data_IF_329024663889
#
_entry.id   IF_329024663889
#
_cell.length_a   1.000
_cell.length_b   1.000
_cell.length_c   1.000
_cell.angle_alpha   90.00
_cell.angle_beta   90.00
_cell.angle_gamma   90.00
#
_symmetry.space_group_name_H-M   'P 1'
#
loop_
_entity.id
_entity.type
_entity.pdbx_description
1 polymer ?
#
# COMPACT_ATOMS: atom_id res chain seq x y z
N UNK A 1 23.75 -15.33 4.60
CA UNK A 1 22.42 -15.57 5.38
C UNK A 1 22.87 -15.03 6.41
N UNK A 2 22.77 -13.57 6.58
CA UNK A 2 22.93 -13.17 8.08
C UNK A 2 21.55 -13.22 8.84
N UNK A 3 21.45 -14.01 10.19
CA UNK A 3 20.55 -14.65 10.89
C UNK A 3 20.62 -13.67 12.33
N UNK A 4 20.06 -12.64 12.75
CA UNK A 4 20.01 -12.35 13.98
C UNK A 4 19.22 -13.09 15.06
N UNK A 5 20.08 -13.52 16.12
CA UNK A 5 19.36 -14.00 17.19
C UNK A 5 18.27 -13.39 18.09
N UNK A 6 16.97 -13.80 17.80
CA UNK A 6 16.42 -13.05 18.87
C UNK A 6 15.02 -13.56 19.56
N UNK A 7 14.88 -12.94 20.84
CA UNK A 7 14.00 -13.84 21.25
C UNK A 7 12.48 -12.46 21.62
N UNK A 8 11.55 -13.00 21.57
CA UNK A 8 9.67 -12.55 21.48
C UNK A 8 9.39 -13.54 22.47
N UNK A 9 8.17 -12.56 23.32
CA UNK A 9 7.28 -13.10 23.92
C UNK A 9 6.04 -13.27 22.78
N UNK A 10 5.69 -14.59 22.74
CA UNK A 10 4.42 -14.52 21.87
C UNK A 10 3.42 -15.80 22.48
N UNK A 11 1.80 -15.44 22.77
CA UNK A 11 0.84 -16.40 23.04
C UNK A 11 0.97 -17.39 22.95
N UNK A 12 1.12 -18.49 24.16
CA UNK A 12 0.75 -20.18 24.04
C UNK A 12 0.16 -20.33 22.68
N UNK A 13 -1.01 -20.40 22.79
CA UNK A 13 -1.57 -20.92 21.67
C UNK A 13 -1.19 -20.54 20.34
N UNK A 14 -0.67 -19.56 20.10
CA UNK A 14 -0.18 -18.79 19.10
C UNK A 14 1.26 -20.03 17.81
N UNK A 15 2.06 -19.98 19.34
CA UNK A 15 3.45 -21.06 19.20
C UNK A 15 2.89 -22.24 19.19
N UNK A 16 2.35 -22.57 19.72
CA UNK A 16 1.22 -24.05 18.96
C UNK A 16 0.94 -24.47 18.11
N UNK A 17 0.02 -23.27 17.51
CA UNK A 17 -0.53 -23.73 16.50
C UNK A 17 0.82 -23.58 15.29
N UNK A 18 1.56 -22.55 15.20
CA UNK A 18 2.40 -22.51 14.72
C UNK A 18 3.88 -23.38 14.43
N UNK A 19 4.18 -24.38 15.37
CA UNK A 19 4.55 -25.31 15.65
C UNK A 19 4.33 -26.61 15.26
N UNK A 20 2.72 -26.66 15.30
CA UNK A 20 2.17 -27.65 14.49
C UNK A 20 2.41 -27.68 13.16
N UNK A 21 1.86 -26.54 12.50
CA UNK A 21 2.00 -26.24 11.36
C UNK A 21 3.31 -26.41 10.32
N UNK A 22 4.45 -26.20 10.61
CA UNK A 22 5.92 -26.34 10.67
C UNK A 22 5.97 -27.67 10.56
N UNK A 23 5.98 -28.50 11.57
CA UNK A 23 5.80 -30.06 11.12
C UNK A 23 4.59 -30.45 9.95
N UNK A 24 3.59 -29.76 9.63
CA UNK A 24 2.62 -30.50 8.65
C UNK A 24 3.24 -29.84 7.35
N UNK A 25 3.24 -28.88 7.47
CA UNK A 25 4.43 -28.41 6.04
C UNK A 25 6.09 -28.89 5.39
N UNK A 26 6.07 -29.48 7.14
CA UNK A 26 8.32 -29.99 6.63
C UNK A 26 8.89 -28.89 6.48
N UNK A 27 8.22 -27.63 7.50
CA UNK A 27 9.51 -26.46 7.30
C UNK A 27 9.52 -26.31 9.07
N UNK A 28 10.13 -25.51 9.07
CA UNK A 28 10.66 -24.92 10.57
C UNK A 28 10.32 -23.48 11.30
N UNK A 29 9.87 -23.34 12.16
CA UNK A 29 9.04 -22.46 13.06
C UNK A 29 9.61 -21.20 12.42
N UNK A 30 11.34 -20.84 12.56
CA UNK A 30 12.01 -20.11 12.24
C UNK A 30 11.58 -19.53 10.61
N UNK A 31 11.53 -20.36 9.66
CA UNK A 31 10.77 -20.00 8.21
C UNK A 31 9.39 -19.59 8.31
N UNK A 32 8.73 -19.97 9.00
CA UNK A 32 7.01 -19.39 9.51
C UNK A 32 7.44 -18.19 9.72
N UNK A 33 7.97 -17.93 11.33
CA UNK A 33 8.16 -16.24 11.26
C UNK A 33 8.77 -15.12 10.49
N UNK A 34 9.67 -15.70 9.64
CA UNK A 34 10.24 -15.16 8.65
C UNK A 34 9.39 -14.48 7.58
N UNK A 35 8.73 -15.65 6.96
CA UNK A 35 7.60 -15.58 5.81
C UNK A 35 6.67 -14.78 6.12
N UNK A 36 6.04 -14.63 7.68
CA UNK A 36 4.87 -14.36 8.35
C UNK A 36 5.13 -12.89 8.44
N UNK A 37 6.38 -12.19 8.60
CA UNK A 37 7.14 -11.01 8.94
C UNK A 37 7.10 -10.29 7.80
N UNK A 38 7.63 -10.84 6.76
CA UNK A 38 7.99 -10.55 4.97
C UNK A 38 6.78 -10.28 5.21
N UNK A 39 5.56 -11.06 4.66
CA UNK A 39 4.18 -10.65 4.55
C UNK A 39 3.79 -9.41 5.27
N UNK A 40 3.88 -9.38 6.31
CA UNK A 40 2.95 -8.29 6.88
C UNK A 40 3.69 -6.88 6.28
N UNK A 41 4.90 -7.12 6.55
CA UNK A 41 5.83 -5.87 5.83
C UNK A 41 4.99 -5.15 4.66
N UNK A 42 5.15 -6.06 4.07
CA UNK A 42 4.69 -6.00 2.04
C UNK A 42 3.57 -5.48 2.26
N UNK A 43 2.61 -6.01 2.93
CA UNK A 43 1.09 -5.68 3.07
C UNK A 43 0.97 -4.02 3.50
N UNK A 44 1.87 -4.09 4.48
CA UNK A 44 1.87 -2.98 5.54
C UNK A 44 2.40 -1.84 4.38
N UNK A 45 3.09 -2.10 4.05
CA UNK A 45 3.90 -0.91 2.43
C UNK A 45 2.69 -0.61 1.11
N UNK A 46 2.05 -1.84 0.97
CA UNK A 46 1.39 -1.73 -0.04
C UNK A 46 0.40 -0.97 0.45
N UNK A 47 -0.67 -1.27 1.47
CA UNK A 47 -1.42 -0.53 2.29
C UNK A 47 -1.20 1.47 2.08
N UNK A 48 0.14 1.23 2.47
CA UNK A 48 0.65 3.10 2.97
C UNK A 48 1.23 3.53 1.14
N UNK A 49 1.05 2.68 0.43
CA UNK A 49 1.39 3.28 -0.92
C UNK A 49 0.14 3.47 -1.75
N UNK A 50 -0.79 2.17 -1.17
CA UNK A 50 -2.22 2.68 -2.25
C UNK A 50 -2.76 4.40 -0.88
N UNK A 51 -2.95 4.30 -0.24
CA UNK A 51 -3.03 5.66 0.61
C UNK A 51 -2.78 7.07 -0.10
N UNK A 52 -1.38 7.14 -0.51
CA UNK A 52 -0.78 8.28 -0.82
C UNK A 52 -0.60 7.89 -2.69
N UNK A 53 -1.78 7.66 -3.69
CA UNK A 53 -1.88 7.75 -5.20
C UNK A 53 -3.20 8.98 -5.03
N UNK A 54 -2.70 10.31 -4.97
CA UNK A 54 -3.72 11.51 -5.85
C UNK A 54 -3.22 11.11 -7.32
N UNK A 55 -4.18 11.19 -7.38
CA UNK A 55 -4.13 10.84 -8.70
C UNK A 55 -4.61 12.51 -9.88
N UNK A 56 -3.85 13.20 -9.44
CA UNK A 56 -4.08 14.78 -9.68
C UNK A 56 -3.86 14.44 -11.52
N UNK A 57 -5.52 14.52 -12.13
CA UNK A 57 -5.11 14.70 -13.50
C UNK A 57 -4.33 16.22 -13.69
N UNK A 58 -3.60 16.79 -14.44
CA UNK A 58 -3.07 18.11 -14.65
C UNK A 58 -4.73 18.35 -15.03
N UNK A 59 -5.71 19.21 -15.19
CA UNK A 59 -6.30 20.02 -16.08
C UNK A 59 -5.91 21.42 -17.27
N UNK A 60 -4.65 21.34 -16.82
CA UNK A 60 -4.41 22.53 -17.62
C UNK A 60 -4.55 23.96 -16.56
N UNK A 61 -4.40 24.62 -17.87
CA UNK A 61 -4.37 26.12 -17.32
C UNK A 61 -5.28 26.37 -16.69
N UNK A 62 -5.53 27.48 -15.36
CA UNK A 62 -6.97 27.66 -14.85
C UNK A 62 -7.32 28.34 -16.09
N UNK A 63 -8.52 28.13 -16.71
CA UNK A 63 -9.45 28.94 -17.37
C UNK A 63 -9.75 30.37 -16.61
N UNK A 64 -9.68 30.49 -15.70
CA UNK A 64 -9.71 32.01 -14.85
C UNK A 64 -9.79 33.36 -15.87
N UNK A 65 -9.06 33.25 -16.86
CA UNK A 65 -9.26 34.61 -17.31
C UNK A 65 -9.77 34.73 -19.02
N UNK A 66 -10.62 33.85 -18.69
CA UNK A 66 -11.22 34.18 -20.22
C UNK A 66 -12.76 34.70 -19.66
N UNK A 67 -12.84 35.64 -20.67
CA UNK A 67 -14.03 36.89 -20.83
C UNK A 67 -15.02 35.94 -21.91
N UNK A 68 -16.35 36.65 -21.61
CA UNK A 68 -17.26 36.39 -22.27
C UNK A 68 -17.53 36.45 -23.81
N UNK A 69 -16.74 37.51 -24.07
CA UNK A 69 -16.27 37.82 -25.27
C UNK A 69 -15.30 36.68 -25.82
N UNK A 70 -14.13 35.63 -25.43
CA UNK A 70 -13.84 34.85 -25.81
C UNK A 70 -14.83 33.63 -26.30
N UNK A 71 -16.52 33.76 -26.30
CA UNK A 71 -17.11 32.37 -26.28
C UNK A 71 -18.20 32.70 -27.32
N UNK A 72 -18.55 34.25 -26.87
CA UNK A 72 -19.76 34.87 -28.01
C UNK A 72 -19.04 35.99 -29.04
N UNK A 73 -19.33 35.27 -30.14
CA UNK A 73 -19.19 36.58 -31.04
C UNK A 73 -20.22 37.85 -30.39
N UNK A 74 -20.01 38.66 -31.13
CA UNK A 74 -20.78 39.74 -30.68
C UNK A 74 -21.90 39.84 -31.23
N UNK A 75 -23.50 40.38 -30.91
CA UNK A 75 -24.56 40.04 -31.85
C UNK A 75 -24.16 40.80 -33.23
N UNK A 76 -24.54 40.34 -34.03
CA UNK A 76 -25.11 40.91 -35.40
C UNK A 76 -25.96 41.85 -35.41
N UNK A 77 -25.94 43.51 -35.06
CA UNK A 77 -26.76 44.37 -35.03
C UNK A 77 -26.48 44.83 -36.51
N UNK A 78 -27.31 44.56 -36.98
CA UNK A 78 -27.67 45.03 -38.77
C UNK A 78 -28.52 46.40 -38.39
#
# INVERSE_FOLDING_TARGET
MDLVRTTIRLRKILKKKAEQSAVENNTTLQAIFNEALDAYLQEVARKKAKEIIFKVHSLGRPLDNLTRSDYYSEPNIK
#
